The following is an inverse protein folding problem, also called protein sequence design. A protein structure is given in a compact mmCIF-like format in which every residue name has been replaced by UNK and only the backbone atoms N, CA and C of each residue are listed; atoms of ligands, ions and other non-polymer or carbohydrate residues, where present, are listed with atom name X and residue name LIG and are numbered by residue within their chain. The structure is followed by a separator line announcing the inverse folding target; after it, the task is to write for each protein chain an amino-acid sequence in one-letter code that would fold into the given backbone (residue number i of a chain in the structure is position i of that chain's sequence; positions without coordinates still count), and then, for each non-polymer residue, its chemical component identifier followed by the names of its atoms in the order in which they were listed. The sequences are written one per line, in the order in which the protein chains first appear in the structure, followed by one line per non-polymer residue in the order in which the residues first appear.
data_IF_343728834085
#
_entry.id   IF_343728834085
#
_cell.length_a   1.000
_cell.length_b   1.000
_cell.length_c   1.000
_cell.angle_alpha   90.00
_cell.angle_beta   90.00
_cell.angle_gamma   90.00
#
_symmetry.space_group_name_H-M   'P 1'
#
loop_
_entity.id
_entity.type
_entity.pdbx_description
1 polymer ?
#
# COMPACT_ATOMS: atom_id res chain seq x y z
N UNK A 1 -27.96 -26.77 3.68
CA UNK A 1 -29.06 -26.16 2.16
C UNK A 1 -27.57 -25.29 1.61
N UNK A 2 -27.35 -26.02 0.36
CA UNK A 2 -26.37 -25.64 -0.57
C UNK A 2 -26.84 -24.76 -1.40
N UNK A 3 -26.09 -23.41 -1.77
CA UNK A 3 -26.43 -22.26 -2.11
C UNK A 3 -25.79 -22.62 -3.34
N UNK A 4 -26.58 -22.37 -4.89
CA UNK A 4 -26.13 -22.51 -5.74
C UNK A 4 -26.89 -21.19 -6.85
N UNK A 5 -26.15 -20.88 -7.24
CA UNK A 5 -26.12 -19.55 -8.63
C UNK A 5 -26.11 -19.95 -9.81
N UNK A 6 -27.07 -19.72 -10.64
CA UNK A 6 -26.89 -19.72 -12.47
C UNK A 6 -26.09 -18.71 -13.05
N UNK A 7 -25.77 -18.88 -13.80
CA UNK A 7 -25.44 -17.43 -14.86
C UNK A 7 -24.95 -18.02 -15.77
N UNK A 8 -25.27 -17.01 -16.91
CA UNK A 8 -25.46 -17.18 -18.38
C UNK A 8 -24.70 -16.55 -19.34
N UNK A 9 -23.89 -17.64 -20.16
CA UNK A 9 -23.03 -16.99 -21.16
C UNK A 9 -23.61 -17.20 -22.40
N UNK A 10 -22.98 -15.32 -23.15
CA UNK A 10 -23.46 -15.30 -24.55
C UNK A 10 -22.48 -16.13 -25.27
N UNK A 11 -22.78 -16.68 -26.42
CA UNK A 11 -22.18 -16.80 -27.42
C UNK A 11 -21.84 -15.59 -28.67
N UNK A 12 -21.02 -15.44 -29.75
CA UNK A 12 -20.99 -14.74 -30.69
C UNK A 12 -22.05 -14.39 -31.74
N UNK A 13 -22.90 -14.92 -31.13
CA UNK A 13 -24.51 -14.81 -32.33
C UNK A 13 -25.41 -14.73 -31.73
N UNK A 14 -24.88 -14.47 -29.86
CA UNK A 14 -26.36 -14.10 -29.04
C UNK A 14 -27.26 -14.98 -28.25
N UNK A 15 -26.80 -15.93 -28.12
CA UNK A 15 -28.11 -17.00 -27.78
C UNK A 15 -27.16 -17.29 -26.52
N UNK A 16 -28.34 -17.14 -25.47
CA UNK A 16 -28.01 -17.90 -24.06
C UNK A 16 -28.60 -18.76 -23.45
N UNK A 17 -27.25 -19.81 -23.07
CA UNK A 17 -27.36 -21.20 -22.23
C UNK A 17 -27.66 -20.60 -20.92
N UNK A 18 -28.27 -21.28 -20.13
CA UNK A 18 -27.99 -21.48 -18.47
C UNK A 18 -27.32 -22.20 -17.76
N UNK A 19 -26.50 -22.11 -17.15
CA UNK A 19 -25.48 -23.15 -16.50
C UNK A 19 -25.67 -22.86 -15.53
N UNK A 20 -25.37 -24.13 -14.58
CA UNK A 20 -25.11 -24.14 -13.08
C UNK A 20 -23.76 -24.46 -12.48
N UNK A 21 -23.24 -23.60 -11.53
CA UNK A 21 -21.98 -24.12 -10.67
C UNK A 21 -22.22 -24.26 -9.14
N UNK A 22 -22.00 -25.09 -8.41
CA UNK A 22 -21.94 -25.23 -6.77
C UNK A 22 -20.82 -24.63 -6.38
N UNK A 23 -20.92 -23.73 -4.99
CA UNK A 23 -20.70 -22.60 -4.65
C UNK A 23 -19.76 -23.23 -3.56
N UNK A 24 -17.93 -23.27 -3.32
CA UNK A 24 -17.41 -23.61 -2.56
C UNK A 24 -17.27 -22.73 -1.40
N UNK A 25 -17.45 -23.00 0.10
CA UNK A 25 -17.41 -22.69 0.61
C UNK A 25 -15.86 -22.63 1.46
N UNK A 26 -15.12 -21.63 0.80
CA UNK A 26 -13.75 -21.24 1.26
C UNK A 26 -13.39 -20.04 1.95
N UNK A 27 -14.40 -19.81 2.68
CA UNK A 27 -14.13 -18.21 4.21
C UNK A 27 -13.32 -18.34 5.05
N UNK A 28 -12.01 -19.42 5.24
CA UNK A 28 -11.60 -19.51 6.29
C UNK A 28 -10.28 -19.59 5.68
N UNK A 29 -9.87 -19.41 4.30
CA UNK A 29 -8.67 -19.58 3.78
C UNK A 29 -8.17 -18.15 2.71
N UNK A 30 -9.05 -17.61 3.16
CA UNK A 30 -8.80 -16.01 2.62
C UNK A 30 -7.78 -15.26 3.24
N UNK A 31 -7.29 -15.46 4.92
CA UNK A 31 -6.97 -14.65 5.65
C UNK A 31 -5.16 -15.30 5.45
N UNK A 32 -5.84 -16.79 5.60
CA UNK A 32 -4.34 -17.87 5.67
C UNK A 32 -3.51 -17.78 4.67
N UNK A 33 -4.39 -17.79 2.78
CA UNK A 33 -3.71 -17.01 1.38
C UNK A 33 -2.97 -15.95 1.76
N UNK A 34 -3.39 -15.05 2.70
CA UNK A 34 -2.37 -13.88 2.11
C UNK A 34 -1.13 -13.96 3.01
N UNK A 35 -1.06 -14.65 4.34
CA UNK A 35 -0.04 -14.69 5.33
C UNK A 35 0.70 -15.47 4.45
N UNK A 36 0.49 -16.45 3.27
CA UNK A 36 1.55 -17.70 2.57
C UNK A 36 1.52 -17.31 1.42
N UNK A 37 0.87 -15.81 0.45
CA UNK A 37 1.60 -15.07 -0.63
C UNK A 37 2.48 -14.30 -0.22
N UNK A 38 2.08 -13.77 0.84
CA UNK A 38 3.85 -12.69 1.37
C UNK A 38 5.02 -13.21 1.77
N UNK A 39 5.06 -14.47 1.90
CA UNK A 39 6.33 -15.46 2.18
C UNK A 39 6.86 -15.51 0.55
N UNK A 40 6.80 -15.40 -0.47
CA UNK A 40 6.49 -15.50 -1.72
C UNK A 40 7.45 -14.26 -2.54
N UNK A 41 7.72 -13.09 -1.85
CA UNK A 41 8.85 -12.35 -2.36
C UNK A 41 9.94 -12.60 -1.69
N UNK A 42 10.88 -13.92 -1.70
CA UNK A 42 12.04 -14.14 -1.15
C UNK A 42 12.13 -14.61 -2.56
N UNK A 43 12.94 -14.42 -3.33
CA UNK A 43 14.43 -14.25 -4.10
C UNK A 43 14.88 -15.16 -3.11
N UNK A 44 15.82 -16.30 -3.54
CA UNK A 44 16.86 -16.87 -2.70
C UNK A 44 18.15 -15.87 -2.92
N UNK A 45 18.79 -15.56 -1.50
CA UNK A 45 19.75 -14.67 -1.38
C UNK A 45 20.84 -14.83 -2.62
N UNK A 46 20.84 -13.67 -3.78
CA UNK A 46 21.45 -13.98 -4.61
C UNK A 46 22.88 -12.83 -4.25
N UNK A 47 23.69 -13.92 -3.61
CA UNK A 47 25.43 -13.06 -3.09
C UNK A 47 26.08 -12.33 -4.17
N UNK A 48 25.59 -12.79 -5.13
CA UNK A 48 26.00 -11.82 -6.57
C UNK A 48 25.30 -10.37 -6.96
N UNK A 49 23.98 -10.00 -5.99
CA UNK A 49 23.78 -9.10 -6.40
C UNK A 49 24.35 -7.49 -4.98
N UNK A 50 24.74 -6.51 -5.57
CA UNK A 50 25.12 -5.29 -4.78
C UNK A 50 24.59 -4.98 -4.08
N UNK A 51 24.85 -4.87 -2.81
CA UNK A 51 24.50 -4.11 -1.72
C UNK A 51 24.96 -2.64 -1.77
N UNK A 52 23.83 -1.77 -1.46
CA UNK A 52 24.42 -0.39 -1.80
C UNK A 52 24.92 0.20 -0.52
N UNK A 53 25.19 -0.62 0.56
CA UNK A 53 25.05 -0.31 1.99
C UNK A 53 24.25 0.31 3.17
N UNK A 54 22.92 0.61 2.00
CA UNK A 54 21.19 1.24 2.95
C UNK A 54 21.40 -0.29 3.78
N UNK A 55 20.72 -0.02 4.69
CA UNK A 55 19.74 -1.07 5.56
C UNK A 55 18.41 -0.25 6.06
N UNK A 56 17.56 -1.52 6.12
CA UNK A 56 16.07 -0.86 6.99
C UNK A 56 15.39 -1.96 7.18
N UNK A 57 14.77 -1.70 8.70
CA UNK A 57 14.52 -2.41 9.29
C UNK A 57 13.23 -3.35 8.39
N UNK A 58 13.50 -4.65 8.50
CA UNK A 58 12.18 -5.82 7.77
C UNK A 58 10.93 -6.33 8.47
N UNK A 59 10.22 -6.20 8.78
CA UNK A 59 8.85 -6.22 9.20
C UNK A 59 7.63 -6.84 8.43
N UNK A 60 6.86 -8.00 8.51
CA UNK A 60 5.50 -8.10 8.39
C UNK A 60 4.93 -9.19 9.38
N UNK A 61 4.18 -8.48 9.79
CA UNK A 61 3.21 -8.35 11.64
C UNK A 61 2.09 -7.79 11.67
N UNK A 62 0.74 -8.11 12.32
CA UNK A 62 -0.38 -8.06 12.49
C UNK A 62 -0.11 -6.59 13.42
N UNK A 63 0.71 -6.70 14.60
CA UNK A 63 0.96 -5.49 15.15
C UNK A 63 2.31 -5.03 15.62
N UNK A 64 3.30 -4.01 16.10
CA UNK A 64 4.12 -2.95 16.25
C UNK A 64 5.17 -4.28 17.19
N UNK A 65 4.48 -4.78 18.47
CA UNK A 65 5.15 -5.42 18.96
C UNK A 65 5.53 -6.72 18.22
N UNK A 66 5.00 -7.08 17.36
CA UNK A 66 5.28 -8.06 16.28
C UNK A 66 5.85 -8.25 15.56
N UNK A 67 6.00 -6.84 14.96
CA UNK A 67 6.94 -6.53 13.92
C UNK A 67 8.40 -5.89 14.79
N UNK A 68 8.60 -5.43 16.11
CA UNK A 68 9.41 -5.10 16.57
C UNK A 68 10.29 -6.82 17.32
N UNK A 69 9.86 -7.91 17.56
CA UNK A 69 10.26 -8.73 18.02
C UNK A 69 10.38 -9.42 17.16
N UNK A 70 10.19 -9.43 15.78
CA UNK A 70 9.80 -10.62 14.69
C UNK A 70 11.18 -9.97 13.65
N UNK A 71 11.30 -8.33 13.32
CA UNK A 71 11.57 -8.08 12.39
C UNK A 71 13.10 -7.90 12.83
N UNK A 72 14.02 -7.51 11.75
CA UNK A 72 15.41 -7.47 11.59
C UNK A 72 15.88 -6.25 10.63
N UNK A 73 16.90 -6.21 10.93
CA UNK A 73 17.77 -5.22 9.74
C UNK A 73 18.06 -6.10 8.49
N UNK A 74 17.56 -5.57 7.70
CA UNK A 74 17.73 -6.09 6.32
C UNK A 74 18.53 -5.34 5.20
N UNK A 75 20.08 -5.81 4.51
CA UNK A 75 20.88 -4.75 3.84
C UNK A 75 19.83 -4.46 2.15
N UNK A 76 19.74 -3.40 1.72
CA UNK A 76 18.85 -3.17 1.04
C UNK A 76 19.83 -3.53 -0.37
N UNK A 77 18.94 -3.86 -1.75
CA UNK A 77 19.80 -3.84 -3.06
C UNK A 77 20.02 -2.89 -3.93
N UNK A 78 21.07 -2.97 -5.08
CA UNK A 78 21.16 -1.75 -5.88
C UNK A 78 20.49 -0.04 -5.55
N UNK A 79 19.17 -0.18 -6.08
CA UNK A 79 18.88 1.09 -6.44
C UNK A 79 17.92 1.31 -5.26
N UNK A 80 17.43 0.43 -3.88
CA UNK A 80 16.65 0.94 -3.06
C UNK A 80 17.61 1.39 -1.88
N UNK A 81 17.17 2.77 -2.27
CA UNK A 81 17.96 3.91 -1.67
C UNK A 81 16.47 4.37 -0.08
N UNK A 82 15.67 3.70 -0.34
CA UNK A 82 14.51 4.29 0.61
C UNK A 82 14.39 2.91 1.71
N UNK A 83 13.61 3.35 3.09
CA UNK A 83 12.60 2.56 4.21
C UNK A 83 11.65 3.06 3.59
N UNK A 84 10.69 1.31 3.73
CA UNK A 84 9.44 1.93 3.77
C UNK A 84 9.12 1.29 4.71
N UNK A 85 7.57 2.09 5.27
CA UNK A 85 6.32 1.69 6.16
C UNK A 85 4.96 1.57 5.56
N UNK A 86 4.12 0.61 5.80
CA UNK A 86 2.91 0.50 5.43
C UNK A 86 1.94 -0.43 6.26
N UNK A 87 0.70 0.44 6.85
CA UNK A 87 -0.05 0.23 7.94
C UNK A 87 -1.14 -0.19 6.63
N UNK A 88 -1.82 -1.46 7.39
CA UNK A 88 -3.36 -1.86 7.05
C UNK A 88 -4.22 -1.58 8.45
N UNK A 89 -5.40 -0.58 8.04
CA UNK A 89 -5.84 -0.43 9.49
C UNK A 89 -7.43 -0.97 8.75
N UNK A 90 -8.05 -1.16 9.73
CA UNK A 90 -9.52 -1.73 10.07
C UNK A 90 -10.37 -1.04 10.77
N UNK A 91 -11.49 -0.11 10.75
CA UNK A 91 -11.80 0.42 11.25
C UNK A 91 -11.13 1.35 12.16
N UNK A 92 -9.98 2.30 12.00
CA UNK A 92 -8.82 2.87 12.26
C UNK A 92 -7.98 1.97 13.27
N UNK A 93 -8.08 0.33 13.58
CA UNK A 93 -7.26 -0.28 14.51
C UNK A 93 -6.20 -1.56 13.02
N UNK A 94 -4.60 -0.67 13.89
CA UNK A 94 -3.81 -1.61 12.74
C UNK A 94 -4.07 -3.41 12.76
N UNK A 95 -4.12 -3.54 11.47
CA UNK A 95 -4.22 -4.91 11.35
C UNK A 95 -2.91 -6.02 10.77
N UNK A 96 -2.23 -5.35 10.06
CA UNK A 96 -0.59 -5.81 9.05
C UNK A 96 -0.35 -4.34 9.60
N UNK A 97 1.35 -4.64 9.66
CA UNK A 97 2.25 -3.75 9.41
C UNK A 97 3.41 -4.44 8.04
N UNK A 98 3.81 -3.43 7.34
CA UNK A 98 4.83 -3.95 6.41
C UNK A 98 6.16 -3.01 6.41
N UNK A 99 7.21 -3.57 6.20
CA UNK A 99 8.47 -2.79 6.47
C UNK A 99 9.33 -3.22 5.67
N UNK A 100 10.41 -2.34 4.73
CA UNK A 100 11.64 -3.17 4.07
C UNK A 100 12.67 -1.98 3.58
N UNK A 101 13.08 -2.47 2.59
CA UNK A 101 13.73 -1.87 1.33
C UNK A 101 12.90 -1.60 -0.06
N UNK A 102 12.87 0.26 -0.04
CA UNK A 102 11.95 0.47 -1.65
C UNK A 102 13.14 1.09 -2.37
N UNK A 103 12.66 0.94 -3.38
CA UNK A 103 13.17 2.27 -4.76
C UNK A 103 12.69 3.14 -4.22
N UNK A 104 13.19 4.39 -4.67
CA UNK A 104 12.84 5.89 -5.03
C UNK A 104 11.66 6.34 -5.27
N UNK A 105 11.58 5.71 -6.73
CA UNK A 105 10.13 5.56 -7.35
C UNK A 105 9.22 4.70 -7.18
N UNK A 106 9.38 3.92 -6.48
CA UNK A 106 8.29 3.15 -6.01
C UNK A 106 7.61 2.98 -4.83
N UNK A 107 8.92 3.95 -3.98
CA UNK A 107 8.32 4.83 -2.86
C UNK A 107 7.23 6.35 -2.88
N UNK A 108 7.82 6.70 -3.95
CA UNK A 108 6.50 7.99 -4.25
C UNK A 108 5.49 7.52 -4.71
N UNK A 109 5.31 6.59 -5.89
CA UNK A 109 3.84 5.92 -6.49
C UNK A 109 3.01 5.30 -5.39
N UNK A 110 3.83 4.64 -4.13
CA UNK A 110 3.28 4.20 -2.87
C UNK A 110 2.76 5.38 -2.29
N UNK A 111 3.37 6.16 -2.14
CA UNK A 111 2.94 7.36 -1.15
C UNK A 111 2.00 8.53 -1.83
N UNK A 112 1.92 8.11 -2.95
CA UNK A 112 0.55 9.07 -3.53
C UNK A 112 -0.32 8.44 -4.03
N UNK A 113 -0.43 7.29 -3.30
CA UNK A 113 -1.64 6.08 -3.48
C UNK A 113 -2.48 6.27 -1.89
N UNK A 114 -1.90 7.12 -1.28
CA UNK A 114 -2.27 7.31 0.56
C UNK A 114 -3.56 8.45 0.16
N UNK A 115 -3.05 9.57 -1.16
CA UNK A 115 -4.38 10.37 -1.85
C UNK A 115 -3.81 10.98 -2.75
N UNK A 116 -4.50 10.21 -3.79
CA UNK A 116 -4.60 10.49 -5.45
C UNK A 116 -4.64 11.91 -5.94
N UNK A 117 -5.48 12.76 -4.82
CA UNK A 117 -5.84 14.26 -5.04
C UNK A 117 -5.63 14.96 -4.34
N UNK A 118 -4.69 14.60 -3.13
CA UNK A 118 -4.40 15.36 -2.30
C UNK A 118 -3.57 16.83 -2.80
N UNK A 119 -3.95 17.76 -2.28
CA UNK A 119 -3.52 19.30 -2.72
C UNK A 119 -3.48 19.74 -4.14
N UNK A 120 -4.41 18.83 -5.15
CA UNK A 120 -4.89 19.48 -6.66
C UNK A 120 -5.46 20.05 -6.29
N UNK A 121 -6.10 21.20 -6.71
CA UNK A 121 -7.21 21.93 -6.65
C UNK A 121 -8.05 21.25 -7.80
N UNK A 122 -8.81 19.85 -7.72
CA UNK A 122 -9.77 19.77 -8.37
C UNK A 122 -11.27 20.94 -8.84
N UNK A 123 -11.61 21.22 -9.83
CA UNK A 123 -12.26 22.08 -10.20
C UNK A 123 -13.35 21.56 -9.63
N UNK A 124 -14.36 22.56 -8.69
CA UNK A 124 -15.20 22.72 -7.59
C UNK A 124 -16.42 22.42 -8.79
N UNK A 125 -16.84 21.45 -9.87
CA UNK A 125 -17.78 21.06 -10.90
C UNK A 125 -19.03 21.07 -10.07
N UNK A 126 -20.06 21.89 -9.54
CA UNK A 126 -21.44 21.77 -8.92
C UNK A 126 -21.98 20.35 -9.56
N UNK A 127 -21.74 18.98 -9.39
CA UNK A 127 -22.28 18.14 -9.67
C UNK A 127 -21.45 16.84 -10.20
N UNK A 128 -20.20 17.32 -10.26
CA UNK A 128 -19.05 16.31 -10.29
C UNK A 128 -18.96 15.35 -9.06
N UNK A 129 -18.28 17.31 -8.23
CA UNK A 129 -18.33 15.97 -6.73
C UNK A 129 -19.85 15.25 -5.66
N UNK A 130 -20.86 15.43 -6.72
CA UNK A 130 -21.97 14.65 -6.36
C UNK A 130 -22.19 13.59 -7.00
N UNK A 131 -21.60 13.30 -8.34
CA UNK A 131 -21.84 11.67 -8.40
C UNK A 131 -20.52 10.98 -8.04
N UNK A 132 -19.69 11.29 -7.65
CA UNK A 132 -18.64 10.35 -6.99
C UNK A 132 -18.31 10.74 -5.56
N UNK A 133 -19.37 10.96 -4.87
CA UNK A 133 -19.88 11.25 -3.76
C UNK A 133 -18.21 12.08 -2.51
N UNK A 134 -17.93 13.26 -3.10
CA UNK A 134 -16.77 14.27 -2.67
C UNK A 134 -17.87 15.23 -1.81
N UNK A 135 -17.89 14.79 -0.85
CA UNK A 135 -18.34 16.05 0.03
C UNK A 135 -17.18 17.20 0.38
N UNK A 136 -17.05 18.05 0.71
CA UNK A 136 -15.82 18.81 1.79
C UNK A 136 -15.24 18.04 2.83
N UNK A 137 -16.42 17.35 3.60
CA UNK A 137 -15.90 15.87 4.67
C UNK A 137 -15.85 14.62 3.96
N UNK A 138 -16.08 14.41 3.16
CA UNK A 138 -15.69 13.24 2.60
C UNK A 138 -14.44 12.87 1.46
N UNK A 139 -13.62 12.07 1.72
CA UNK A 139 -12.50 11.83 0.77
C UNK A 139 -12.78 11.06 -0.25
N UNK A 140 -12.09 11.62 -1.44
CA UNK A 140 -12.73 10.95 -2.77
C UNK A 140 -12.61 9.24 -2.60
N UNK A 141 -12.76 8.89 -3.30
CA UNK A 141 -13.40 7.30 -3.52
C UNK A 141 -11.51 6.85 -4.07
N UNK A 142 -10.66 7.71 -4.05
CA UNK A 142 -9.33 7.51 -4.35
C UNK A 142 -8.28 7.74 -3.13
N UNK A 143 -8.65 8.13 -1.91
CA UNK A 143 -8.09 8.41 -1.01
C UNK A 143 -8.38 7.20 -0.03
N UNK A 144 -6.71 6.57 0.57
CA UNK A 144 -6.45 5.70 1.07
C UNK A 144 -6.40 5.82 2.63
N UNK A 145 -5.60 6.68 2.54
CA UNK A 145 -5.39 6.72 4.28
C UNK A 145 -5.80 7.65 5.01
N UNK A 146 -6.53 6.56 6.11
CA UNK A 146 -6.92 7.44 6.92
C UNK A 146 -6.27 6.78 8.40
N UNK A 147 -5.84 7.92 8.92
CA UNK A 147 -5.00 7.24 10.46
C UNK A 147 -5.90 7.42 11.28
N UNK A 148 -6.59 8.45 11.86
CA UNK A 148 -7.24 8.72 12.63
C UNK A 148 -8.99 8.05 12.94
N UNK A 149 -9.69 8.18 11.28
CA UNK A 149 -10.75 7.57 11.21
C UNK A 149 -11.53 6.20 11.02
N UNK A 150 -12.11 5.73 12.80
CA UNK A 150 -12.18 4.82 12.61
C UNK A 150 -13.95 4.30 12.07
N UNK A 151 -14.25 5.02 10.94
CA UNK A 151 -15.84 4.74 10.61
C UNK A 151 -15.20 4.76 8.72
N UNK A 152 -14.24 4.29 8.44
CA UNK A 152 -13.61 3.79 7.52
C UNK A 152 -13.34 2.04 7.47
N UNK A 153 -13.77 1.00 6.93
CA UNK A 153 -13.37 -0.13 6.84
C UNK A 153 -11.80 -0.62 6.49
N UNK A 154 -11.57 -0.09 5.28
CA UNK A 154 -10.31 -0.24 5.11
C UNK A 154 -9.44 1.41 4.68
N UNK A 155 -8.54 1.51 5.44
CA UNK A 155 -7.52 2.60 5.46
C UNK A 155 -5.70 1.52 5.45
N UNK A 156 -5.18 2.45 4.32
CA UNK A 156 -4.21 1.96 3.97
C UNK A 156 -3.07 3.54 3.72
N UNK A 157 -2.17 3.56 5.06
CA UNK A 157 -1.24 4.34 4.95
C UNK A 157 0.26 3.46 4.80
N UNK A 158 0.89 4.72 4.15
CA UNK A 158 2.24 4.40 3.07
C UNK A 158 3.02 5.55 3.65
N UNK A 159 4.70 5.61 3.70
CA UNK A 159 5.57 6.60 4.21
C UNK A 159 6.94 5.98 4.00
N UNK A 160 7.64 6.64 3.66
CA UNK A 160 9.20 5.94 3.36
C UNK A 160 10.50 7.36 3.84
N UNK A 161 11.29 6.66 4.09
CA UNK A 161 12.59 8.03 4.43
C UNK A 161 13.86 7.25 3.63
N UNK A 162 14.29 8.04 3.45
CA UNK A 162 16.50 8.13 3.36
C UNK A 162 17.22 7.91 4.08
N UNK A 163 17.31 7.84 5.23
CA UNK A 163 18.20 7.58 6.47
C UNK A 163 18.50 6.43 6.00
N UNK A 164 19.53 5.87 6.67
CA UNK A 164 19.80 4.05 7.27
C UNK A 164 19.02 4.23 8.48
N UNK A 165 18.69 2.96 8.47
CA UNK A 165 17.61 2.51 9.41
C UNK A 165 16.75 3.33 10.09
N UNK A 166 16.22 4.15 8.88
CA UNK A 166 15.36 5.16 9.64
C UNK A 166 13.77 5.01 9.98
N UNK A 167 13.76 3.71 9.63
CA UNK A 167 11.89 3.02 9.50
C UNK A 167 11.48 2.72 10.71
N UNK A 168 13.20 2.23 11.33
CA UNK A 168 12.64 1.59 12.60
C UNK A 168 12.08 3.04 14.02
N UNK A 169 12.48 3.94 13.56
CA UNK A 169 11.73 4.74 14.67
C UNK A 169 10.33 4.96 14.59
N UNK A 170 9.62 4.31 13.31
CA UNK A 170 8.39 4.02 13.56
C UNK A 170 7.44 2.63 13.94
N UNK A 171 8.37 1.87 14.63
CA UNK A 171 8.23 0.43 14.97
C UNK A 171 7.32 0.84 15.92
N UNK A 172 7.34 1.68 16.80
CA UNK A 172 6.39 2.16 17.99
C UNK A 172 4.90 3.13 17.55
N UNK A 173 4.63 2.89 15.99
CA UNK A 173 3.12 3.29 15.88
C UNK A 173 2.84 4.85 15.81
N UNK A 174 4.39 5.87 15.98
CA UNK A 174 4.56 7.44 16.16
C UNK A 174 3.90 7.89 15.00
N UNK A 175 3.71 7.44 13.88
CA UNK A 175 3.16 7.60 12.72
C UNK A 175 1.56 7.31 13.08
N UNK A 176 0.68 8.83 13.91
CA UNK A 176 -0.35 8.27 13.59
C UNK A 176 -1.50 9.58 13.11
N UNK A 177 -1.08 10.68 12.46
CA UNK A 177 -1.63 11.88 12.25
C UNK A 177 -1.98 11.64 10.71
N UNK A 178 -3.17 12.07 10.07
CA UNK A 178 -2.85 12.13 8.75
C UNK A 178 -2.08 12.99 8.21
N UNK A 179 -1.07 14.04 8.94
CA UNK A 179 -0.08 15.26 8.09
C UNK A 179 0.89 13.98 8.30
N UNK A 180 1.48 13.54 9.37
CA UNK A 180 2.68 12.34 9.03
C UNK A 180 2.45 11.38 8.12
N UNK A 181 1.48 10.61 7.59
CA UNK A 181 1.51 10.16 6.75
C UNK A 181 1.24 10.88 5.46
N UNK A 182 1.12 12.13 5.01
CA UNK A 182 1.50 13.04 4.34
C UNK A 182 2.27 13.76 4.15
N UNK A 183 3.35 13.48 5.04
CA UNK A 183 4.59 14.41 4.63
C UNK A 183 5.68 13.68 3.70
N UNK A 184 5.82 14.81 2.73
CA UNK A 184 6.30 14.98 1.58
C UNK A 184 8.23 14.92 1.55
N UNK A 185 8.57 15.28 2.50
CA UNK A 185 9.68 15.53 2.56
C UNK A 185 10.89 14.29 2.36
N UNK A 186 10.65 12.76 2.19
CA UNK A 186 11.04 12.08 1.83
C UNK A 186 10.95 11.04 0.26
N UNK A 187 9.90 11.63 -0.44
CA UNK A 187 9.26 11.46 -1.61
C UNK A 187 10.16 12.15 -2.39
N UNK A 188 11.43 12.52 -2.72
CA UNK A 188 11.88 13.79 -4.15
C UNK A 188 11.74 12.59 -5.14
N UNK A 189 11.25 13.09 -6.54
CA UNK A 189 11.66 13.12 -7.45
C UNK A 189 13.10 12.62 -7.91
N UNK A 190 12.92 11.21 -8.53
CA UNK A 190 14.32 11.69 -8.98
C UNK A 190 14.85 13.10 -9.90
N UNK A 191 15.85 13.90 -9.65
CA UNK A 191 15.85 15.23 -10.70
C UNK A 191 16.19 14.14 -11.99
N UNK A 192 15.45 14.80 -13.37
CA UNK A 192 15.57 14.89 -14.20
C UNK A 192 16.84 15.76 -14.67
N UNK A 193 17.89 15.31 -14.43
CA UNK A 193 19.65 15.64 -15.00
C UNK A 193 18.97 16.19 -16.75
N UNK A 194 18.28 17.09 -16.76
CA UNK A 194 18.04 17.18 -18.40
C UNK A 194 18.09 18.79 -18.66
N UNK A 195 18.90 19.61 -17.13
CA UNK A 195 19.60 21.36 -17.65
C UNK A 195 20.76 21.60 -17.41
N UNK A 196 21.53 20.95 -18.73
CA UNK A 196 23.30 21.31 -18.67
C UNK A 196 23.45 20.87 -20.31
N UNK A 197 22.66 21.39 -21.23
CA UNK A 197 23.06 22.20 -22.84
C UNK A 197 23.42 23.45 -22.62
N UNK A 198 24.66 24.36 -21.81
CA UNK A 198 24.86 25.58 -22.43
C UNK A 198 26.20 25.06 -23.02
N UNK A 199 26.08 25.55 -24.65
CA UNK A 199 26.83 25.98 -25.26
C UNK A 199 26.24 26.43 -27.24
#
# INVERSE_FOLDING_TARGET
MDNYYDYYEEDQFGERKKNNKKKQNNKKNFYEEQYLNAKDEYGTIDETMGHNGHQCWKCHAPTYEECVSEGYYVNCKDEQLHCDVREHRHFGNVTLIHMGCKQSTACLTEFEQNDKFYGRDLPKVMGFNFFFGQSEDQPGPYHQCFATNSTIEVSICRQCCTDNKCNYGWTDGSLDTEAEWNDKTNHPLPENDEDEEED
#
